data_IF_522396262242
#
_entry.id   IF_522396262242
#
_cell.length_a   1.000
_cell.length_b   1.000
_cell.length_c   1.000
_cell.angle_alpha   90.00
_cell.angle_beta   90.00
_cell.angle_gamma   90.00
#
_symmetry.space_group_name_H-M   'P 1'
#
loop_
_entity.id
_entity.type
_entity.pdbx_description
1 polymer ?
#
# COMPACT_ATOMS: atom_id res chain seq x y z
N UNK A 1 -3.33 5.82 5.09
CA UNK A 1 -4.00 5.34 3.89
C UNK A 1 -2.92 5.01 2.85
N UNK A 2 -3.31 4.21 1.87
CA UNK A 2 -2.39 3.82 0.81
C UNK A 2 -2.88 2.54 0.12
N UNK A 3 -1.96 1.60 -0.02
CA UNK A 3 -2.27 0.34 -0.66
C UNK A 3 -1.08 -0.12 -1.50
N UNK A 4 -1.38 -0.48 -2.75
CA UNK A 4 -0.35 -0.93 -3.66
C UNK A 4 -0.83 -2.19 -4.39
N UNK A 5 0.13 -3.01 -4.79
CA UNK A 5 -0.18 -4.24 -5.50
C UNK A 5 0.99 -5.22 -5.35
N UNK A 6 0.84 -6.38 -5.98
CA UNK A 6 1.87 -7.40 -5.94
C UNK A 6 2.50 -7.45 -4.53
N UNK A 7 1.75 -8.03 -3.61
CA UNK A 7 2.22 -8.16 -2.25
C UNK A 7 1.68 -7.02 -1.37
N UNK A 8 1.78 -5.82 -1.91
CA UNK A 8 1.30 -4.64 -1.20
C UNK A 8 1.96 -3.39 -1.78
N UNK A 9 2.22 -2.43 -0.91
CA UNK A 9 2.85 -1.19 -1.31
C UNK A 9 3.27 -0.40 -0.07
N UNK A 10 2.38 0.46 0.38
CA UNK A 10 2.65 1.27 1.55
C UNK A 10 1.46 2.18 1.88
N UNK A 11 1.77 3.44 2.16
CA UNK A 11 0.74 4.41 2.48
C UNK A 11 1.12 5.21 3.73
N UNK A 12 0.15 5.37 4.61
CA UNK A 12 0.37 6.11 5.84
C UNK A 12 -0.99 6.52 6.43
N UNK A 13 -1.28 7.81 6.30
CA UNK A 13 -2.53 8.34 6.82
C UNK A 13 -2.30 8.84 8.25
#
# INVERSE_FOLDING_TARGET
>A
CYKLAEGDKYYIC
#
